data_IF_268893317132
#
_entry.id   IF_268893317132
#
_cell.length_a   1.000
_cell.length_b   1.000
_cell.length_c   1.000
_cell.angle_alpha   90.00
_cell.angle_beta   90.00
_cell.angle_gamma   90.00
#
_symmetry.space_group_name_H-M   'P 1'
#
loop_
_entity.id
_entity.type
_entity.pdbx_description
1 polymer ?
#
# COMPACT_ATOMS: atom_id res chain seq x y z
N UNK A 1 2.92 -13.35 -35.92
CA UNK A 1 3.61 -13.73 -34.85
C UNK A 1 2.55 -14.95 -34.24
N UNK A 2 3.82 -15.99 -33.65
CA UNK A 2 2.99 -17.25 -33.66
C UNK A 2 3.95 -17.46 -31.99
N UNK A 3 2.91 -17.88 -31.04
CA UNK A 3 2.52 -17.91 -29.85
C UNK A 3 3.24 -19.45 -29.43
N UNK A 4 4.74 -19.49 -29.15
CA UNK A 4 4.91 -21.11 -28.31
C UNK A 4 4.23 -21.53 -27.55
N UNK A 5 3.19 -22.50 -27.38
CA UNK A 5 2.75 -22.81 -26.22
C UNK A 5 3.42 -24.40 -26.28
N UNK A 6 3.69 -24.54 -24.94
CA UNK A 6 3.78 -25.60 -23.92
C UNK A 6 3.71 -25.96 -22.65
N UNK A 7 3.03 -27.32 -22.49
CA UNK A 7 2.58 -27.94 -21.08
C UNK A 7 4.12 -28.32 -20.23
N UNK A 8 4.16 -27.42 -19.60
CA UNK A 8 5.13 -27.78 -18.18
C UNK A 8 5.65 -29.11 -18.35
N UNK A 9 5.07 -30.39 -17.83
CA UNK A 9 4.94 -32.09 -17.72
C UNK A 9 5.85 -32.63 -19.03
N UNK A 10 5.10 -31.66 -20.00
CA UNK A 10 5.92 -32.55 -21.40
C UNK A 10 7.83 -32.06 -21.40
N UNK A 11 8.12 -31.50 -20.79
CA UNK A 11 9.45 -30.51 -20.56
C UNK A 11 10.31 -31.07 -18.96
N UNK A 12 9.41 -30.93 -18.10
CA UNK A 12 10.23 -30.65 -16.54
C UNK A 12 9.36 -31.77 -15.89
N UNK A 13 9.69 -32.08 -14.69
CA UNK A 13 9.08 -33.45 -13.61
C UNK A 13 7.96 -32.95 -13.14
N UNK A 14 7.86 -31.76 -12.34
CA UNK A 14 6.81 -30.89 -11.61
C UNK A 14 6.85 -32.04 -10.56
N UNK A 15 7.42 -32.52 -9.87
CA UNK A 15 7.47 -33.34 -8.70
C UNK A 15 7.52 -32.70 -7.25
N UNK A 16 7.53 -31.63 -7.21
CA UNK A 16 7.70 -30.42 -6.30
C UNK A 16 5.99 -30.09 -5.78
N UNK A 17 6.11 -29.28 -4.54
CA UNK A 17 4.68 -29.27 -4.10
C UNK A 17 4.93 -27.63 -3.73
N UNK A 18 3.77 -26.77 -4.20
CA UNK A 18 4.04 -25.47 -3.92
C UNK A 18 3.89 -24.99 -2.14
N UNK A 19 3.45 -25.71 -1.52
CA UNK A 19 3.41 -25.19 -0.39
C UNK A 19 4.40 -26.08 0.94
N UNK A 20 4.93 -26.56 0.39
CA UNK A 20 6.08 -27.84 1.01
C UNK A 20 7.25 -27.53 0.52
N UNK A 21 7.82 -27.59 -0.60
CA UNK A 21 8.77 -27.55 -1.69
C UNK A 21 9.43 -29.11 -1.96
N UNK A 22 10.44 -29.22 -2.22
CA UNK A 22 11.31 -30.35 -2.23
C UNK A 22 10.95 -31.27 -3.95
N UNK A 23 11.39 -32.07 -4.48
CA UNK A 23 11.55 -32.37 -5.72
C UNK A 23 12.88 -31.90 -7.08
N UNK A 24 12.96 -32.14 -7.29
CA UNK A 24 13.44 -31.83 -8.98
C UNK A 24 13.60 -30.76 -9.19
N UNK A 25 14.76 -29.95 -9.07
CA UNK A 25 15.21 -28.49 -9.21
C UNK A 25 14.81 -27.99 -11.01
N UNK A 26 13.61 -27.55 -11.44
CA UNK A 26 12.94 -27.49 -12.81
C UNK A 26 13.50 -26.48 -13.84
N UNK A 27 14.44 -25.06 -12.35
CA UNK A 27 14.99 -24.16 -13.05
C UNK A 27 15.37 -23.91 -14.45
N UNK A 28 16.38 -24.86 -15.15
CA UNK A 28 16.90 -24.54 -16.17
C UNK A 28 15.80 -24.81 -17.81
N UNK A 29 15.43 -25.71 -17.19
CA UNK A 29 14.51 -26.56 -17.84
C UNK A 29 13.28 -26.00 -18.54
N UNK A 30 12.48 -25.04 -17.79
CA UNK A 30 11.35 -24.43 -17.36
C UNK A 30 12.00 -22.92 -18.53
N UNK A 31 13.31 -22.51 -17.23
CA UNK A 31 13.74 -21.10 -17.95
C UNK A 31 14.11 -20.94 -19.60
N UNK A 32 14.81 -22.17 -19.95
CA UNK A 32 15.31 -22.16 -21.79
C UNK A 32 13.61 -22.07 -22.66
N UNK A 33 12.41 -22.98 -21.98
CA UNK A 33 11.35 -22.52 -22.37
C UNK A 33 11.22 -21.11 -22.70
N UNK A 34 11.37 -20.29 -21.56
CA UNK A 34 10.95 -19.00 -21.35
C UNK A 34 11.83 -18.13 -22.69
N UNK A 35 13.18 -18.19 -22.52
CA UNK A 35 14.04 -17.72 -23.39
C UNK A 35 13.30 -17.76 -24.98
N UNK A 36 13.19 -18.76 -25.58
CA UNK A 36 12.47 -19.13 -26.49
C UNK A 36 11.71 -17.66 -26.71
N UNK A 37 10.77 -17.35 -26.02
CA UNK A 37 10.07 -15.69 -26.39
C UNK A 37 10.66 -14.97 -27.14
N UNK A 38 12.09 -14.78 -26.99
CA UNK A 38 12.96 -14.54 -28.25
C UNK A 38 12.77 -14.35 -29.40
N UNK A 39 12.93 -15.82 -29.38
CA UNK A 39 13.02 -15.81 -31.06
C UNK A 39 11.38 -16.45 -31.60
N UNK A 40 10.94 -17.03 -31.03
CA UNK A 40 9.11 -17.13 -31.73
C UNK A 40 8.55 -16.39 -31.75
N UNK A 41 8.90 -14.87 -30.68
CA UNK A 41 7.84 -13.74 -30.81
C UNK A 41 6.84 -13.80 -29.70
N UNK A 42 6.53 -15.22 -28.83
CA UNK A 42 5.88 -14.86 -27.61
C UNK A 42 5.84 -16.98 -26.83
N UNK A 43 5.86 -16.71 -25.54
CA UNK A 43 5.56 -17.95 -24.89
C UNK A 43 4.59 -18.07 -24.27
N UNK A 44 3.21 -19.12 -24.19
CA UNK A 44 2.55 -19.66 -23.14
C UNK A 44 3.01 -20.75 -22.60
N UNK A 45 3.61 -21.01 -21.56
CA UNK A 45 4.08 -21.63 -20.40
C UNK A 45 2.81 -22.35 -19.82
N UNK A 46 1.99 -24.29 -20.21
CA UNK A 46 1.00 -24.28 -19.25
C UNK A 46 1.60 -24.55 -17.67
N UNK A 47 1.19 -24.61 -16.93
CA UNK A 47 2.02 -25.17 -15.78
C UNK A 47 0.81 -26.20 -15.17
N UNK A 48 0.85 -27.27 -15.32
CA UNK A 48 -0.07 -28.54 -15.15
C UNK A 48 0.41 -29.41 -13.56
N UNK A 49 1.30 -28.73 -12.91
CA UNK A 49 2.05 -29.45 -11.81
C UNK A 49 2.52 -28.49 -10.84
N UNK A 50 3.68 -28.59 -9.70
CA UNK A 50 4.43 -27.98 -9.23
C UNK A 50 6.06 -28.03 -9.19
N UNK A 51 6.33 -26.88 -10.10
CA UNK A 51 7.75 -26.83 -10.15
C UNK A 51 9.01 -26.41 -9.07
N UNK A 52 9.73 -27.14 -8.61
CA UNK A 52 10.93 -26.23 -7.46
C UNK A 52 11.81 -25.73 -8.53
N UNK A 53 11.85 -24.05 -8.18
CA UNK A 53 12.84 -23.31 -8.51
C UNK A 53 13.78 -22.52 -8.01
N UNK A 54 14.97 -22.05 -8.83
CA UNK A 54 15.93 -21.00 -8.05
C UNK A 54 15.23 -19.45 -8.32
N UNK A 55 14.22 -19.13 -9.03
CA UNK A 55 13.63 -17.84 -10.00
C UNK A 55 13.94 -17.70 -11.70
N UNK A 56 12.86 -17.59 -11.92
CA UNK A 56 12.93 -17.31 -13.41
C UNK A 56 12.47 -15.99 -13.95
N UNK A 57 13.39 -15.89 -15.19
CA UNK A 57 12.89 -14.60 -15.77
C UNK A 57 12.05 -14.44 -17.46
N UNK A 58 11.36 -13.33 -17.47
CA UNK A 58 10.57 -13.69 -18.61
C UNK A 58 10.86 -12.69 -19.47
N UNK A 59 10.40 -12.82 -20.73
CA UNK A 59 10.54 -11.78 -21.85
C UNK A 59 9.47 -11.22 -22.12
N UNK A 60 9.43 -9.94 -23.21
CA UNK A 60 8.00 -9.80 -23.87
C UNK A 60 7.37 -11.39 -24.34
N UNK A 61 5.43 -11.21 -24.27
CA UNK A 61 4.98 -11.67 -24.81
C UNK A 61 5.40 -13.33 -24.20
N UNK A 62 4.96 -12.82 -23.07
CA UNK A 62 5.18 -14.07 -21.49
C UNK A 62 4.22 -14.30 -21.13
N UNK A 63 3.16 -15.86 -21.42
CA UNK A 63 1.96 -15.88 -20.51
C UNK A 63 2.37 -16.89 -19.64
N UNK A 64 2.46 -16.97 -18.29
CA UNK A 64 2.38 -18.50 -17.37
C UNK A 64 0.99 -18.72 -16.69
N UNK A 65 0.46 -19.90 -17.38
CA UNK A 65 -1.27 -20.06 -16.68
C UNK A 65 -0.37 -21.63 -15.66
N UNK A 66 -1.14 -21.15 -14.45
CA UNK A 66 -1.00 -22.68 -13.97
C UNK A 66 -2.94 -22.63 -13.78
N UNK A 67 -2.94 -24.55 -13.81
CA UNK A 67 -4.13 -24.85 -14.25
C UNK A 67 -5.24 -24.73 -12.79
N UNK A 68 -4.25 -25.00 -11.73
CA UNK A 68 -5.14 -25.20 -10.51
C UNK A 68 -4.56 -24.03 -9.52
N UNK A 69 -4.70 -23.58 -8.14
CA UNK A 69 -3.88 -23.58 -7.11
C UNK A 69 -2.77 -24.23 -6.32
N UNK A 70 -2.76 -25.52 -7.03
CA UNK A 70 -1.54 -26.48 -6.55
C UNK A 70 -0.52 -26.75 -7.15
N UNK A 71 -0.87 -25.68 -8.48
CA UNK A 71 -0.11 -25.64 -9.70
C UNK A 71 1.07 -24.53 -9.19
N UNK A 72 2.24 -24.40 -9.59
CA UNK A 72 2.81 -22.93 -9.47
C UNK A 72 4.55 -23.39 -9.30
N UNK A 73 5.09 -22.49 -8.20
CA UNK A 73 6.35 -22.58 -7.79
C UNK A 73 6.79 -22.44 -6.85
N UNK A 74 7.59 -23.36 -6.21
CA UNK A 74 8.13 -23.14 -4.68
C UNK A 74 9.66 -22.91 -5.46
N UNK A 75 10.09 -21.40 -4.42
CA UNK A 75 11.32 -21.10 -4.71
C UNK A 75 12.80 -22.24 -3.65
N UNK A 76 13.64 -22.50 -4.31
CA UNK A 76 14.56 -23.32 -3.69
C UNK A 76 15.53 -22.63 -2.59
N UNK A 77 15.69 -23.43 -1.77
CA UNK A 77 16.24 -22.72 -0.29
C UNK A 77 17.61 -22.08 -0.94
N UNK A 78 17.78 -20.47 -0.31
CA UNK A 78 18.48 -19.65 -0.32
C UNK A 78 19.42 -19.50 -2.29
N UNK A 79 18.28 -19.15 -2.59
CA UNK A 79 17.75 -18.26 -4.18
C UNK A 79 18.13 -17.33 -4.33
N UNK A 80 17.92 -16.37 -2.99
CA UNK A 80 17.85 -15.16 -2.46
C UNK A 80 17.87 -14.13 -3.60
N UNK A 81 16.54 -14.47 -4.78
CA UNK A 81 16.27 -13.32 -5.90
C UNK A 81 14.39 -13.56 -6.13
N UNK A 82 13.78 -12.83 -7.06
CA UNK A 82 12.50 -13.07 -7.14
C UNK A 82 12.54 -14.74 -7.68
N UNK A 83 10.89 -14.60 -7.42
CA UNK A 83 10.45 -16.39 -8.25
C UNK A 83 10.18 -15.96 -9.58
N UNK A 84 10.00 -15.07 -9.90
CA UNK A 84 9.46 -14.35 -11.33
C UNK A 84 10.25 -13.02 -11.31
N UNK A 85 10.73 -12.68 -12.38
CA UNK A 85 11.28 -11.30 -13.03
C UNK A 85 11.26 -11.34 -14.29
N UNK A 86 10.66 -9.90 -14.77
CA UNK A 86 11.33 -9.55 -15.96
C UNK A 86 13.20 -9.24 -16.68
N UNK A 87 13.75 -9.32 -17.55
CA UNK A 87 14.87 -9.42 -17.74
C UNK A 87 15.14 -7.36 -17.60
N UNK A 88 14.53 -6.55 -17.96
CA UNK A 88 14.38 -5.30 -18.07
C UNK A 88 14.71 -4.79 -16.58
N UNK A 89 15.62 -4.03 -16.26
CA UNK A 89 15.98 -3.56 -14.56
C UNK A 89 16.17 -1.98 -15.02
N UNK A 90 15.36 -1.23 -16.13
CA UNK A 90 15.50 -0.24 -15.74
C UNK A 90 14.29 0.64 -16.29
N UNK A 91 13.45 1.41 -14.84
CA UNK A 91 12.24 1.24 -14.68
C UNK A 91 11.98 2.92 -15.46
N UNK A 92 12.83 3.40 -16.65
CA UNK A 92 12.82 4.51 -17.64
C UNK A 92 11.98 4.58 -18.81
N UNK A 93 12.94 3.17 -19.23
CA UNK A 93 12.41 2.38 -20.25
C UNK A 93 11.61 1.12 -20.12
N UNK A 94 10.08 1.27 -20.97
CA UNK A 94 9.20 0.12 -21.22
C UNK A 94 9.65 -0.92 -22.22
N UNK A 95 10.72 -1.39 -21.79
CA UNK A 95 11.12 -2.82 -22.32
C UNK A 95 10.41 -4.06 -22.59
N UNK A 96 10.09 -4.40 -21.95
CA UNK A 96 9.11 -5.56 -21.55
C UNK A 96 7.34 -5.37 -21.42
N UNK A 97 7.24 -6.16 -22.46
CA UNK A 97 5.71 -6.11 -22.61
C UNK A 97 4.65 -7.21 -22.98
N UNK A 98 3.25 -7.19 -22.86
CA UNK A 98 2.78 -8.25 -22.61
C UNK A 98 2.78 -9.36 -22.47
N UNK A 99 2.64 -9.16 -20.50
CA UNK A 99 3.37 -10.30 -19.53
C UNK A 99 2.15 -10.70 -19.07
N UNK A 100 1.73 -12.15 -18.83
CA UNK A 100 0.26 -12.29 -18.60
C UNK A 100 0.94 -13.34 -17.19
N UNK A 101 0.44 -13.23 -16.02
CA UNK A 101 0.58 -14.63 -14.96
C UNK A 101 -0.54 -14.66 -14.76
N UNK A 102 -0.98 -15.80 -14.02
CA UNK A 102 -2.67 -16.31 -14.45
C UNK A 102 -2.23 -17.53 -13.69
N UNK A 103 -3.52 -17.78 -12.63
CA UNK A 103 -3.49 -19.10 -11.41
C UNK A 103 -2.22 -19.30 -10.56
N UNK A 104 -2.34 -20.20 -10.10
CA UNK A 104 -1.15 -21.20 -9.60
C UNK A 104 -0.80 -20.57 -7.86
N UNK A 105 -0.02 -20.74 -7.62
CA UNK A 105 0.82 -20.33 -6.05
C UNK A 105 2.24 -20.32 -6.08
N UNK A 106 2.65 -19.10 -6.16
CA UNK A 106 3.59 -18.66 -6.10
C UNK A 106 4.38 -18.67 -4.54
N UNK A 107 5.01 -19.83 -4.24
CA UNK A 107 5.78 -19.65 -2.73
C UNK A 107 7.02 -19.44 -2.82
N UNK A 108 7.67 -18.14 -2.00
CA UNK A 108 9.18 -17.55 -2.02
C UNK A 108 9.95 -18.30 -0.74
N UNK A 109 9.25 -19.33 0.05
CA UNK A 109 9.88 -20.40 1.02
C UNK A 109 11.08 -19.16 2.27
N UNK A 110 10.56 -17.94 2.27
CA UNK A 110 11.01 -16.56 3.42
C UNK A 110 11.67 -17.27 3.98
N UNK A 111 11.37 -17.94 5.23
CA UNK A 111 12.36 -18.24 6.28
C UNK A 111 14.00 -19.02 5.65
N UNK A 112 13.47 -18.91 4.34
CA UNK A 112 15.16 -19.89 3.30
C UNK A 112 15.89 -19.06 2.31
N UNK A 113 15.27 -18.03 2.47
CA UNK A 113 15.69 -16.58 1.55
C UNK A 113 16.51 -15.90 2.48
N UNK A 114 17.54 -15.26 2.03
CA UNK A 114 18.27 -14.35 2.31
C UNK A 114 17.64 -12.87 3.70
N UNK A 115 18.08 -12.75 4.32
CA UNK A 115 17.50 -11.75 5.22
C UNK A 115 17.97 -9.96 5.21
N UNK A 116 17.18 -9.12 4.79
CA UNK A 116 17.53 -8.29 4.92
C UNK A 116 17.46 -7.84 5.98
N UNK A 117 18.74 -7.45 7.19
CA UNK A 117 18.70 -6.79 8.09
C UNK A 117 18.47 -5.35 8.44
N UNK A 118 17.11 -4.71 8.48
CA UNK A 118 17.22 -3.08 8.50
C UNK A 118 18.26 -3.04 9.52
N UNK A 119 19.33 -2.19 9.22
CA UNK A 119 20.09 -1.84 10.16
C UNK A 119 19.09 -0.52 10.89
N UNK A 120 19.23 -0.61 11.88
CA UNK A 120 18.40 0.67 12.57
C UNK A 120 17.18 1.16 11.92
N UNK A 121 16.61 0.50 10.85
CA UNK A 121 15.38 1.51 10.37
C UNK A 121 14.92 2.45 9.74
N UNK A 122 16.36 3.47 9.07
CA UNK A 122 15.81 4.09 7.89
C UNK A 122 17.34 4.83 7.32
N UNK A 123 18.48 3.63 7.00
CA UNK A 123 18.89 3.96 5.86
C UNK A 123 19.00 3.59 4.33
N UNK A 124 18.28 5.09 3.58
CA UNK A 124 17.63 5.30 2.90
C UNK A 124 18.17 4.84 1.37
N UNK A 125 19.51 4.47 1.71
CA UNK A 125 20.51 3.65 0.64
C UNK A 125 20.03 2.13 0.12
N UNK A 126 19.09 1.29 0.92
CA UNK A 126 19.08 0.02 1.44
C UNK A 126 18.32 -0.42 -0.16
N UNK A 127 17.53 0.88 0.07
CA UNK A 127 15.96 0.27 -1.49
C UNK A 127 16.96 0.49 -2.55
N UNK A 128 18.20 0.33 -2.51
CA UNK A 128 18.47 0.22 -4.58
C UNK A 128 18.40 -0.76 -5.33
N UNK A 129 17.56 -0.29 -6.24
CA UNK A 129 17.10 -1.86 -7.28
C UNK A 129 18.17 -2.51 -7.92
N UNK A 130 19.41 -1.80 -7.78
CA UNK A 130 20.52 -2.08 -8.35
C UNK A 130 21.61 -2.59 -7.56
N UNK A 131 21.36 -2.50 -6.27
CA UNK A 131 22.41 -3.33 -5.67
C UNK A 131 21.82 -4.77 -5.23
N UNK A 132 20.79 -4.92 -5.78
CA UNK A 132 19.89 -6.73 -5.45
C UNK A 132 20.37 -7.49 -4.35
N UNK A 133 21.31 -7.29 -3.64
CA UNK A 133 21.45 -8.47 -2.26
C UNK A 133 20.85 -8.16 -1.28
N UNK A 134 20.19 -7.23 -0.76
CA UNK A 134 19.57 -7.39 0.48
C UNK A 134 18.23 -7.31 0.51
N UNK A 135 17.35 -6.91 -1.06
CA UNK A 135 16.05 -7.22 -1.09
C UNK A 135 15.73 -8.28 -2.17
N UNK A 136 14.53 -9.09 -1.60
CA UNK A 136 14.21 -10.34 -2.26
C UNK A 136 13.02 -10.25 -2.47
N UNK A 137 12.38 -9.79 -3.26
CA UNK A 137 11.07 -9.71 -3.80
C UNK A 137 10.16 -11.10 -4.63
N UNK A 138 8.94 -10.98 -4.01
CA UNK A 138 8.16 -12.69 -4.24
C UNK A 138 8.00 -12.35 -6.10
N UNK A 139 7.03 -11.28 -6.43
CA UNK A 139 7.36 -11.05 -7.90
C UNK A 139 7.94 -9.83 -8.38
N UNK A 140 8.70 -9.91 -9.30
CA UNK A 140 9.54 -8.64 -9.58
C UNK A 140 9.47 -8.00 -10.69
N UNK A 141 8.90 -6.88 -11.35
CA UNK A 141 8.85 -6.53 -12.95
C UNK A 141 9.08 -4.80 -12.67
N UNK A 142 10.37 -4.66 -14.07
CA UNK A 142 10.43 -3.19 -14.13
C UNK A 142 10.31 -2.76 -15.41
N UNK A 143 9.65 -1.50 -15.88
CA UNK A 143 10.13 -1.12 -17.07
C UNK A 143 8.77 -2.05 -18.30
N UNK A 144 7.92 -2.00 -17.36
CA UNK A 144 6.89 -3.05 -17.91
C UNK A 144 5.56 -2.03 -19.08
N UNK A 145 5.15 -2.79 -20.10
CA UNK A 145 3.87 -2.35 -20.27
C UNK A 145 2.66 -3.19 -20.62
N UNK A 146 1.53 -3.37 -20.53
CA UNK A 146 0.80 -4.59 -20.49
C UNK A 146 1.18 -5.52 -19.54
N UNK A 147 1.11 -5.63 -18.07
CA UNK A 147 1.31 -6.37 -17.27
C UNK A 147 -0.19 -6.95 -16.56
N UNK A 148 -0.61 -8.30 -16.90
CA UNK A 148 -1.64 -8.90 -15.93
C UNK A 148 -1.53 -9.83 -14.85
N UNK A 149 -1.66 -9.55 -14.09
CA UNK A 149 -1.81 -10.36 -12.70
C UNK A 149 -3.00 -11.21 -12.11
N UNK A 150 -3.32 -12.27 -12.22
CA UNK A 150 -4.54 -12.56 -12.11
C UNK A 150 -5.21 -13.84 -11.87
N UNK A 151 -6.00 -14.57 -10.78
CA UNK A 151 -6.45 -15.72 -10.31
C UNK A 151 -4.92 -16.23 -9.56
N UNK A 152 -3.91 -15.92 -8.45
CA UNK A 152 -3.07 -16.24 -8.19
C UNK A 152 -2.19 -15.61 -6.63
N UNK A 153 -1.89 -16.51 -6.43
CA UNK A 153 -1.69 -16.50 -4.66
C UNK A 153 -0.16 -16.21 -4.65
N UNK A 154 0.55 -15.61 -4.24
CA UNK A 154 1.70 -14.98 -3.91
C UNK A 154 1.72 -15.50 -2.21
N UNK A 155 2.25 -16.61 -1.84
CA UNK A 155 2.91 -17.15 -0.40
C UNK A 155 4.50 -16.58 -0.18
N UNK A 156 4.39 -16.95 0.90
CA UNK A 156 6.02 -16.65 1.90
C UNK A 156 6.73 -16.16 1.36
N UNK A 157 6.38 -14.62 1.28
CA UNK A 157 7.11 -13.99 0.37
C UNK A 157 8.31 -13.33 1.40
N UNK A 158 9.48 -13.09 0.95
CA UNK A 158 10.69 -12.59 1.72
C UNK A 158 10.34 -11.25 2.06
N UNK A 159 10.26 -10.26 1.26
CA UNK A 159 10.29 -8.86 1.77
C UNK A 159 8.46 -8.31 0.81
N UNK A 160 8.65 -7.42 -0.39
CA UNK A 160 7.48 -7.38 -0.91
C UNK A 160 7.56 -8.51 -1.52
N UNK A 161 6.10 -8.59 -1.72
CA UNK A 161 4.85 -10.10 -2.32
C UNK A 161 5.00 -9.66 -3.81
N UNK A 162 4.55 -8.21 -4.21
CA UNK A 162 4.45 -8.05 -5.78
C UNK A 162 5.25 -6.98 -6.12
N UNK A 163 6.03 -6.50 -6.59
CA UNK A 163 7.08 -5.09 -7.03
C UNK A 163 7.16 -4.99 -8.40
N UNK A 164 6.48 -3.67 -8.14
CA UNK A 164 6.33 -3.12 -10.10
C UNK A 164 6.94 -1.93 -10.14
N UNK A 165 7.99 -1.22 -10.84
CA UNK A 165 8.87 -0.30 -11.16
C UNK A 165 8.60 0.03 -12.45
N UNK A 166 8.49 1.49 -12.67
CA UNK A 166 8.64 1.83 -14.60
C UNK A 166 7.35 1.40 -14.77
N UNK A 167 6.13 1.55 -15.27
CA UNK A 167 4.91 0.54 -15.66
C UNK A 167 3.79 1.74 -16.42
N UNK A 168 2.67 1.02 -16.82
CA UNK A 168 2.14 1.29 -17.94
C UNK A 168 1.22 0.16 -18.18
N UNK A 169 -0.19 0.36 -18.21
CA UNK A 169 -1.28 -0.40 -18.24
C UNK A 169 -0.61 -2.24 -17.35
N UNK A 170 -1.01 -1.97 -16.55
CA UNK A 170 -0.90 -2.66 -15.44
C UNK A 170 -2.21 -2.80 -14.52
N UNK A 171 -2.94 -4.28 -14.57
CA UNK A 171 -4.07 -4.88 -14.27
C UNK A 171 -3.74 -6.61 -13.39
N UNK A 172 -4.16 -6.23 -11.69
CA UNK A 172 -3.87 -7.36 -10.56
C UNK A 172 -5.41 -7.37 -10.33
N UNK A 173 -5.86 -8.37 -10.35
CA UNK A 173 -6.96 -8.78 -10.22
C UNK A 173 -7.28 -9.73 -9.87
N UNK A 174 -7.96 -10.32 -8.43
CA UNK A 174 -8.25 -11.72 -7.90
C UNK A 174 -6.62 -12.27 -7.20
N UNK A 175 -6.01 -11.14 -6.72
CA UNK A 175 -4.56 -11.77 -6.46
C UNK A 175 -4.18 -11.97 -4.92
N UNK A 176 -4.08 -12.83 -4.05
CA UNK A 176 -4.11 -13.41 -2.73
C UNK A 176 -2.81 -13.17 -2.07
N UNK A 177 -2.73 -12.87 -1.22
CA UNK A 177 -0.94 -12.75 -0.34
C UNK A 177 -1.26 -14.05 0.88
N UNK A 178 -0.15 -14.77 0.94
CA UNK A 178 -0.78 -15.57 1.75
C UNK A 178 0.52 -15.70 2.79
N UNK A 179 0.75 -15.15 4.00
CA UNK A 179 2.04 -15.43 4.34
C UNK A 179 1.45 -15.79 6.09
N UNK A 180 2.07 -17.24 5.88
CA UNK A 180 1.60 -18.06 7.41
C UNK A 180 3.04 -18.21 7.69
N UNK A 181 4.29 -18.13 7.21
CA UNK A 181 5.85 -18.37 7.89
C UNK A 181 6.05 -16.69 8.27
N UNK A 182 4.84 -16.14 8.56
CA UNK A 182 5.47 -14.79 8.89
C UNK A 182 6.66 -14.16 9.61
N UNK A 183 7.40 -13.59 9.40
CA UNK A 183 8.69 -12.61 9.73
C UNK A 183 8.14 -11.61 10.49
N UNK A 184 8.54 -11.36 11.45
CA UNK A 184 8.23 -10.24 12.45
C UNK A 184 9.45 -9.00 11.31
N UNK A 185 9.01 -8.87 10.53
CA UNK A 185 9.92 -7.97 9.67
C UNK A 185 9.27 -6.98 9.25
N UNK A 186 10.48 -5.31 9.11
CA UNK A 186 9.87 -4.60 7.97
C UNK A 186 10.10 -4.63 7.11
N UNK A 187 9.06 -4.11 6.07
CA UNK A 187 9.53 -4.42 4.32
C UNK A 187 8.70 -6.14 4.15
N UNK A 188 8.26 -6.43 4.60
CA UNK A 188 7.21 -7.47 4.33
C UNK A 188 5.95 -6.92 3.58
N UNK A 189 6.05 -6.38 2.24
CA UNK A 189 4.82 -5.39 1.74
C UNK A 189 4.35 -6.45 0.99
N UNK A 190 2.58 -6.33 0.84
CA UNK A 190 1.92 -6.55 -0.01
C UNK A 190 2.09 -5.93 -1.70
N UNK A 191 1.29 -5.19 -2.19
CA UNK A 191 1.99 -5.04 -3.35
C UNK A 191 3.07 -3.29 -3.29
N UNK A 192 3.22 -2.95 -3.64
CA UNK A 192 5.16 -1.92 -3.90
C UNK A 192 4.97 -1.37 -5.82
N UNK A 193 4.73 -0.14 -5.42
CA UNK A 193 4.55 0.58 -6.59
C UNK A 193 5.31 1.71 -6.75
N UNK A 194 6.55 1.20 -7.94
CA UNK A 194 7.50 2.79 -8.00
C UNK A 194 7.13 3.21 -9.07
N UNK A 195 7.42 4.74 -9.66
CA UNK A 195 7.41 5.55 -10.62
C UNK A 195 8.45 5.47 -11.52
N UNK A 196 8.23 5.62 -13.02
CA UNK A 196 7.28 6.54 -13.20
C UNK A 196 5.72 5.58 -13.88
N UNK A 197 4.65 5.74 -13.28
CA UNK A 197 3.66 4.78 -13.72
C UNK A 197 2.37 5.47 -14.11
N UNK A 198 1.83 4.71 -15.06
CA UNK A 198 0.70 5.33 -15.12
C UNK A 198 -0.33 3.97 -15.87
N UNK A 199 -1.76 4.27 -15.48
CA UNK A 199 -2.87 3.35 -15.63
C UNK A 199 -2.61 2.24 -14.82
N UNK A 200 -2.83 2.09 -13.55
CA UNK A 200 -3.01 0.93 -12.69
C UNK A 200 -4.55 0.54 -12.36
N UNK A 201 -4.62 -0.18 -12.52
CA UNK A 201 -6.14 -1.18 -11.96
C UNK A 201 -5.80 -2.38 -11.04
N UNK A 202 -6.24 -2.51 -10.01
CA UNK A 202 -6.49 -3.46 -8.88
C UNK A 202 -7.69 -3.57 -8.49
N UNK A 203 -8.20 -4.94 -8.95
CA UNK A 203 -9.00 -5.78 -8.41
C UNK A 203 -9.70 -6.33 -7.35
N UNK A 204 -9.80 -6.24 -6.31
CA UNK A 204 -10.68 -8.19 -5.05
C UNK A 204 -8.90 -8.64 -4.81
N UNK A 205 -8.34 -7.83 -4.45
CA UNK A 205 -6.86 -8.40 -3.34
C UNK A 205 -7.41 -8.51 -2.10
N UNK A 206 -6.68 -9.02 -1.56
CA UNK A 206 -6.85 -9.56 -0.29
C UNK A 206 -5.46 -10.24 -0.08
N UNK A 207 -5.70 -11.05 1.75
CA UNK A 207 -4.58 -11.50 2.68
C UNK A 207 -4.20 -10.93 3.52
N UNK A 208 -2.91 -11.67 3.99
CA UNK A 208 -2.11 -10.87 4.96
C UNK A 208 -0.87 -10.29 4.77
N UNK A 209 -0.20 -10.00 5.53
CA UNK A 209 1.14 -9.12 5.28
C UNK A 209 1.81 -8.81 6.27
N UNK A 210 3.60 -8.36 6.41
CA UNK A 210 4.13 -7.99 7.71
C UNK A 210 3.98 -6.45 7.74
N UNK A 211 4.11 -5.82 6.78
CA UNK A 211 4.33 -4.32 7.03
C UNK A 211 2.88 -3.78 5.81
N UNK A 212 3.32 -2.98 5.04
CA UNK A 212 2.38 -2.25 4.22
C UNK A 212 1.26 -3.26 3.49
N UNK A 213 0.25 -3.05 3.49
CA UNK A 213 -0.70 -3.82 2.05
C UNK A 213 -0.53 -3.74 1.04
N UNK A 214 -0.06 -2.01 0.30
CA UNK A 214 -0.32 -1.33 -0.55
C UNK A 214 0.40 -0.16 -0.76
N UNK A 215 1.87 -0.06 -1.21
CA UNK A 215 2.44 1.21 -1.16
C UNK A 215 2.46 1.71 -2.74
N UNK A 216 2.20 2.95 -3.27
CA UNK A 216 2.30 3.64 -3.78
C UNK A 216 3.51 4.68 -3.95
N UNK A 217 4.32 4.45 -4.19
CA UNK A 217 5.71 5.42 -4.00
C UNK A 217 6.17 6.08 -5.63
N UNK A 218 5.61 7.18 -5.89
CA UNK A 218 6.30 7.38 -7.02
C UNK A 218 7.28 7.60 -7.77
N UNK A 219 7.53 8.45 -6.36
CA UNK A 219 9.34 9.43 -6.51
C UNK A 219 10.50 8.46 -5.65
N UNK A 220 10.06 7.49 -5.04
CA UNK A 220 10.86 6.34 -4.27
C UNK A 220 12.34 6.44 -4.37
N UNK A 221 12.22 5.72 -5.91
CA UNK A 221 13.39 5.66 -6.83
C UNK A 221 14.74 7.02 -6.81
N UNK A 222 13.65 7.61 -7.40
CA UNK A 222 14.30 8.62 -8.40
C UNK A 222 14.22 10.47 -7.26
N UNK A 223 13.31 10.43 -6.56
CA UNK A 223 12.98 11.72 -5.95
C UNK A 223 12.28 12.45 -6.77
N UNK A 224 11.79 12.07 -8.14
CA UNK A 224 10.85 13.07 -9.27
C UNK A 224 9.60 12.42 -9.58
N UNK A 225 9.27 11.14 -10.12
CA UNK A 225 8.94 10.43 -10.95
C UNK A 225 7.56 10.23 -10.44
N UNK A 226 6.35 10.47 -11.35
CA UNK A 226 4.78 10.19 -10.91
C UNK A 226 4.00 9.01 -11.01
N UNK A 227 3.01 8.90 -10.69
CA UNK A 227 2.19 7.79 -10.43
C UNK A 227 0.71 8.03 -11.05
N UNK A 228 0.14 7.96 -12.00
CA UNK A 228 -1.30 8.40 -12.29
C UNK A 228 -2.03 7.58 -12.77
N UNK A 229 -3.68 7.50 -12.55
CA UNK A 229 -4.77 7.16 -13.05
C UNK A 229 -4.66 5.91 -12.79
N UNK A 230 -5.26 6.08 -11.32
CA UNK A 230 -4.98 4.34 -10.33
C UNK A 230 -6.21 4.53 -9.96
N UNK A 231 -6.68 3.18 -10.31
CA UNK A 231 -7.67 2.37 -9.91
C UNK A 231 -7.68 1.23 -8.45
N UNK A 232 -7.93 1.16 -8.04
CA UNK A 232 -7.92 0.58 -6.61
C UNK A 232 -9.54 0.33 -5.74
N UNK A 233 -10.31 -1.08 -6.11
CA UNK A 233 -11.34 -1.33 -6.04
C UNK A 233 -11.40 -2.70 -4.93
N UNK A 234 -11.76 -2.88 -4.20
CA UNK A 234 -11.67 -4.15 -3.00
C UNK A 234 -10.66 -4.51 -2.78
N UNK A 235 -10.35 -3.92 -1.73
CA UNK A 235 -9.28 -4.72 -0.51
C UNK A 235 -9.51 -5.26 0.86
N UNK A 236 -9.01 -6.41 1.03
CA UNK A 236 -9.53 -7.20 1.87
C UNK A 236 -8.16 -7.92 2.87
N UNK A 237 -7.72 -7.37 3.78
CA UNK A 237 -6.86 -7.33 4.51
C UNK A 237 -7.21 -7.91 6.14
N UNK A 238 -6.02 -8.46 6.38
CA UNK A 238 -5.85 -8.83 8.15
C UNK A 238 -4.48 -8.32 8.45
N UNK A 239 -4.28 -7.89 9.76
CA UNK A 239 -2.87 -7.57 10.51
C UNK A 239 -2.45 -7.08 9.58
N UNK A 240 -2.37 -5.96 8.41
CA UNK A 240 -1.62 -5.08 8.22
C UNK A 240 -1.03 -4.02 8.97
N UNK A 241 0.63 -3.37 8.93
CA UNK A 241 0.85 -2.48 8.92
C UNK A 241 0.15 -1.30 9.33
N UNK A 242 0.31 -1.04 7.67
CA UNK A 242 -0.32 -0.29 7.57
C UNK A 242 -1.32 -0.63 5.91
N UNK A 243 -2.45 0.20 5.87
CA UNK A 243 -3.43 -0.73 5.19
C UNK A 243 -3.03 -0.12 3.76
N UNK A 244 -2.83 1.18 3.38
CA UNK A 244 -2.74 1.97 1.77
C UNK A 244 -1.81 2.60 2.09
N UNK A 245 -0.22 3.07 1.50
CA UNK A 245 0.39 4.04 1.79
C UNK A 245 0.75 4.61 0.74
N UNK A 246 0.59 5.69 0.71
CA UNK A 246 0.69 6.93 -0.79
C UNK A 246 2.15 7.77 -0.37
N UNK A 247 3.27 7.56 -0.34
CA UNK A 247 4.35 7.60 0.06
C UNK A 247 5.15 8.66 -1.08
N UNK A 248 5.57 10.41 -0.57
CA UNK A 248 6.78 10.91 -1.72
C UNK A 248 7.95 10.91 -1.00
N UNK A 249 8.96 11.34 -1.34
CA UNK A 249 10.27 11.29 -1.35
C UNK A 249 10.87 12.44 -1.49
N UNK A 250 10.37 12.93 -2.81
CA UNK A 250 10.82 14.42 -2.85
C UNK A 250 9.70 14.79 -4.03
N UNK A 251 9.91 15.11 -5.02
CA UNK A 251 8.77 16.18 -6.17
C UNK A 251 7.75 15.19 -6.57
N UNK A 252 7.81 14.47 -6.40
CA UNK A 252 7.05 13.49 -7.65
C UNK A 252 5.21 13.57 -7.24
N UNK A 253 4.62 13.19 -8.15
CA UNK A 253 2.87 13.19 -7.91
C UNK A 253 2.39 12.32 -8.19
N UNK A 254 0.98 12.18 -7.53
CA UNK A 254 0.35 10.96 -7.26
C UNK A 254 -1.14 11.61 -7.54
N UNK A 255 -1.44 11.91 -8.49
CA UNK A 255 -2.63 12.74 -9.55
C UNK A 255 -4.03 11.32 -9.81
N UNK A 256 -5.16 11.13 -9.66
CA UNK A 256 -6.35 10.74 -10.51
C UNK A 256 -6.15 9.57 -9.80
N UNK A 257 -6.30 9.18 -8.71
CA UNK A 257 -6.00 8.08 -7.56
C UNK A 257 -7.50 7.88 -7.17
N UNK A 258 -8.34 7.01 -7.48
CA UNK A 258 -9.10 5.89 -6.41
C UNK A 258 -9.14 5.11 -6.17
N UNK A 259 -9.30 5.20 -4.88
CA UNK A 259 -9.58 4.13 -3.53
C UNK A 259 -10.64 3.70 -3.59
N UNK A 260 -11.52 2.64 -3.61
CA UNK A 260 -12.61 2.16 -2.87
C UNK A 260 -12.96 0.62 -2.57
N UNK A 261 -13.47 0.83 -1.30
CA UNK A 261 -14.14 -0.85 -0.65
C UNK A 261 -13.07 -1.63 -0.23
N UNK A 262 -12.38 -1.19 0.36
CA UNK A 262 -11.49 -1.53 1.69
C UNK A 262 -11.63 -2.06 2.99
N UNK A 263 -11.74 -3.34 3.30
CA UNK A 263 -12.30 -3.91 4.61
C UNK A 263 -10.60 -5.08 5.58
N UNK A 264 -10.90 -4.64 6.24
CA UNK A 264 -9.68 -4.82 7.56
C UNK A 264 -9.13 -4.09 8.62
N UNK A 265 -7.79 -5.37 8.87
CA UNK A 265 -7.52 -4.68 10.10
C UNK A 265 -5.90 -3.94 9.75
N UNK A 266 -5.79 -3.25 10.54
CA UNK A 266 -4.30 -2.37 11.12
C UNK A 266 -3.73 -2.41 12.12
N UNK A 267 -2.69 -1.96 11.76
CA UNK A 267 -1.57 -1.54 13.65
C UNK A 267 -1.29 -0.34 13.49
N UNK A 268 -0.80 0.34 12.76
CA UNK A 268 -0.32 1.68 12.37
C UNK A 268 -1.45 3.24 12.03
N UNK A 269 -1.02 2.58 10.37
CA UNK A 269 -2.14 3.30 9.53
C UNK A 269 -3.25 2.88 8.81
N UNK A 270 -4.30 3.29 8.53
CA UNK A 270 -5.47 3.37 7.55
C UNK A 270 -4.87 3.62 6.87
N UNK A 271 -4.47 4.81 6.32
CA UNK A 271 -3.77 5.46 4.98
C UNK A 271 -3.00 6.27 5.33
N UNK A 272 -1.78 6.31 4.76
CA UNK A 272 -0.55 7.26 4.78
C UNK A 272 -0.46 8.00 3.44
N UNK A 273 -0.94 9.32 3.41
CA UNK A 273 -0.99 10.18 2.47
C UNK A 273 0.08 11.38 2.80
N UNK A 274 1.72 11.14 2.95
CA UNK A 274 2.48 12.23 3.14
C UNK A 274 3.83 11.78 2.60
N UNK A 275 4.68 12.73 2.89
CA UNK A 275 6.01 12.57 2.41
C UNK A 275 6.40 11.97 3.48
N UNK A 276 7.75 10.87 3.08
CA UNK A 276 8.38 10.02 4.25
C UNK A 276 9.07 10.82 5.10
N UNK A 277 9.92 11.81 4.65
CA UNK A 277 10.81 12.87 5.50
C UNK A 277 10.26 14.28 4.73
N UNK A 278 10.80 15.13 5.92
CA UNK A 278 10.37 16.63 5.90
C UNK A 278 11.86 17.49 5.52
N UNK A 279 12.10 17.22 4.33
CA UNK A 279 13.70 17.67 3.79
C UNK A 279 13.30 19.22 3.60
N UNK A 280 12.47 19.73 3.10
CA UNK A 280 11.93 20.57 2.47
C UNK A 280 11.05 20.69 0.64
N UNK A 281 11.61 19.18 0.99
CA UNK A 281 10.58 19.02 -0.80
C UNK A 281 9.35 18.07 -0.20
N UNK A 282 8.66 18.50 -1.19
CA UNK A 282 7.16 17.40 -1.12
C UNK A 282 6.37 17.38 -2.35
N UNK A 283 6.08 16.03 -2.43
CA UNK A 283 5.12 15.31 -3.53
C UNK A 283 3.82 15.75 -3.84
N UNK A 284 3.28 15.93 -4.27
CA UNK A 284 2.14 16.40 -5.01
C UNK A 284 0.90 15.27 -4.84
N UNK A 285 0.16 15.22 -3.90
CA UNK A 285 -1.25 14.72 -4.29
C UNK A 285 -2.14 15.36 -4.55
N UNK A 286 -2.63 15.26 -5.72
CA UNK A 286 -3.84 15.29 -6.63
C UNK A 286 -4.57 14.56 -6.78
N UNK A 287 -6.18 15.04 -6.81
CA UNK A 287 -7.37 14.21 -7.35
C UNK A 287 -7.38 12.64 -6.65
N UNK A 288 -6.92 13.09 -4.73
CA UNK A 288 -7.24 11.62 -4.64
C UNK A 288 -9.00 11.62 -4.24
N UNK A 289 -9.39 10.22 -4.63
CA UNK A 289 -10.80 10.05 -4.36
C UNK A 289 -10.86 8.31 -2.88
N UNK A 290 -11.42 8.48 -2.09
CA UNK A 290 -11.00 7.11 -1.16
C UNK A 290 -12.69 7.19 -0.42
N UNK A 291 -13.30 5.86 -1.04
CA UNK A 291 -14.53 5.54 -0.40
C UNK A 291 -15.14 4.18 -0.19
N UNK A 292 -15.83 4.23 0.33
CA UNK A 292 -16.24 2.60 1.46
C UNK A 292 -15.10 2.22 1.85
N UNK A 293 -14.68 2.59 3.32
CA UNK A 293 -13.78 2.16 3.60
C UNK A 293 -13.98 1.54 5.06
N UNK A 294 -13.98 0.03 5.84
CA UNK A 294 -14.57 -0.58 6.76
C UNK A 294 -13.31 -1.21 7.40
N UNK A 295 -12.68 0.09 8.23
CA UNK A 295 -11.28 -0.40 8.92
C UNK A 295 -11.39 -0.60 10.53
N UNK A 296 -10.63 -1.73 10.96
CA UNK A 296 -10.67 -2.09 12.59
C UNK A 296 -8.70 -1.79 12.52
N UNK A 297 -8.54 -0.71 14.13
CA UNK A 297 -7.50 -0.84 14.38
C UNK A 297 -7.10 -2.05 15.45
N UNK A 298 -5.91 -2.50 15.49
CA UNK A 298 -5.09 -3.65 16.16
C UNK A 298 -4.31 -3.03 16.86
N UNK A 299 -3.41 -3.58 17.67
CA UNK A 299 -2.70 -3.51 18.63
C UNK A 299 -1.31 -3.06 17.57
N UNK A 300 -1.03 -2.40 17.82
CA UNK A 300 0.83 -1.64 17.27
C UNK A 300 1.72 -2.67 17.35
N UNK A 301 2.52 -2.95 16.03
CA UNK A 301 3.87 -2.99 17.05
C UNK A 301 5.18 -2.83 17.10
N UNK A 302 5.16 -1.20 16.74
CA UNK A 302 6.05 -0.46 17.33
C UNK A 302 5.48 0.86 18.06
N UNK A 303 6.21 1.13 19.06
CA UNK A 303 6.08 1.93 20.26
C UNK A 303 5.95 3.75 19.79
N UNK A 304 6.78 3.58 18.37
CA UNK A 304 6.87 4.78 17.78
C UNK A 304 5.42 5.55 16.58
N UNK A 305 4.71 3.84 16.29
CA UNK A 305 3.79 4.66 15.34
C UNK A 305 2.52 4.14 16.61
N UNK A 306 2.13 5.25 16.63
CA UNK A 306 0.86 5.81 16.88
C UNK A 306 -0.32 5.04 15.65
N UNK A 307 -1.37 4.51 16.61
CA UNK A 307 -2.44 3.86 15.54
C UNK A 307 -3.02 5.36 14.66
N UNK A 308 -3.47 5.40 13.30
CA UNK A 308 -3.96 6.45 13.32
C UNK A 308 -4.97 6.18 11.84
N UNK A 309 -6.21 6.83 11.68
CA UNK A 309 -6.87 6.09 10.45
C UNK A 309 -6.58 6.91 9.15
N UNK A 310 -6.21 8.09 8.64
CA UNK A 310 -5.50 8.81 7.97
C UNK A 310 -4.54 10.00 8.96
N UNK A 311 -3.32 9.72 8.19
CA UNK A 311 -1.87 10.51 8.23
C UNK A 311 -2.05 11.27 6.89
N UNK A 312 -2.21 12.52 6.99
CA UNK A 312 -2.38 13.40 5.77
C UNK A 312 -1.10 14.51 5.63
N UNK A 313 -0.65 15.26 4.95
CA UNK A 313 0.59 15.76 4.78
C UNK A 313 1.47 15.92 3.53
N UNK A 314 2.27 16.62 2.69
CA UNK A 314 2.95 16.49 1.61
C UNK A 314 1.98 18.12 1.34
N UNK A 315 1.95 18.67 -0.24
CA UNK A 315 0.99 19.07 -0.96
C UNK A 315 0.11 18.20 -1.37
N UNK A 316 -0.72 18.60 -0.94
CA UNK A 316 -1.95 18.21 -1.06
C UNK A 316 -3.43 19.02 -1.43
N UNK A 317 -3.18 19.33 -3.22
CA UNK A 317 -5.01 19.95 -3.91
C UNK A 317 -5.86 19.38 -3.88
N UNK A 318 -6.07 18.25 -3.54
CA UNK A 318 -8.16 17.43 -3.45
C UNK A 318 -7.79 16.08 -2.53
N UNK A 319 -8.46 16.01 -1.35
CA UNK A 319 -8.58 14.89 -1.18
C UNK A 319 -10.24 14.53 -0.68
N UNK A 320 -10.44 13.89 -1.43
CA UNK A 320 -12.44 13.17 -1.02
C UNK A 320 -12.87 12.18 -0.54
N UNK A 321 -12.93 12.38 0.50
CA UNK A 321 -13.06 10.30 1.55
C UNK A 321 -14.21 10.61 1.53
N UNK A 322 -15.00 9.20 1.87
CA UNK A 322 -16.79 9.45 1.70
C UNK A 322 -16.72 7.90 2.13
N UNK A 323 -17.90 7.84 2.98
CA UNK A 323 -18.35 6.36 3.36
C UNK A 323 -16.96 5.61 4.30
N UNK A 324 -16.73 6.38 5.57
CA UNK A 324 -15.75 5.74 6.16
C UNK A 324 -16.46 5.28 7.02
N UNK A 325 -16.55 3.69 7.95
CA UNK A 325 -16.43 3.25 9.21
C UNK A 325 -15.30 2.70 9.65
N UNK A 326 -15.14 3.55 10.88
CA UNK A 326 -14.16 2.83 11.80
C UNK A 326 -14.31 2.38 13.00
N UNK A 327 -13.86 1.25 13.60
CA UNK A 327 -13.74 0.62 14.69
C UNK A 327 -12.16 0.97 15.41
N UNK A 328 -12.78 2.27 16.93
CA UNK A 328 -11.58 2.40 17.53
C UNK A 328 -11.75 1.86 18.71
N UNK A 329 -10.48 0.51 19.12
CA UNK A 329 -10.56 0.23 20.35
C UNK A 329 -10.07 0.96 21.13
N UNK A 330 -9.51 2.11 21.37
CA UNK A 330 -9.13 2.75 21.89
C UNK A 330 -7.12 2.98 22.35
N UNK A 331 -7.03 3.71 21.50
CA UNK A 331 -6.25 4.34 22.14
C UNK A 331 -6.06 6.04 22.01
N UNK A 332 -6.08 6.69 22.91
CA UNK A 332 -6.08 8.42 22.91
C UNK A 332 -5.41 8.74 21.94
N UNK A 333 -5.57 8.86 20.94
CA UNK A 333 -5.07 8.99 19.45
C UNK A 333 -5.90 9.45 18.50
N UNK A 334 -5.59 10.30 17.41
CA UNK A 334 -5.93 11.39 16.75
C UNK A 334 -6.55 10.35 15.52
N UNK A 335 -7.72 10.23 14.84
CA UNK A 335 -8.24 9.34 13.61
C UNK A 335 -7.60 9.97 12.44
N UNK A 336 -7.65 11.31 12.32
CA UNK A 336 -7.19 12.30 11.46
C UNK A 336 -6.15 13.11 11.90
N UNK A 337 -4.82 12.93 11.20
CA UNK A 337 -3.96 13.77 11.34
C UNK A 337 -3.56 14.73 10.05
N UNK A 338 -3.30 15.85 10.27
CA UNK A 338 -3.34 16.85 9.24
C UNK A 338 -2.19 17.45 9.16
N UNK A 339 -1.28 17.49 8.52
CA UNK A 339 0.11 18.22 8.39
C UNK A 339 1.34 17.47 9.61
N UNK A 340 0.70 16.15 10.03
CA UNK A 340 2.08 15.88 10.68
C UNK A 340 3.15 15.42 10.24
N UNK A 341 4.07 15.50 10.15
CA UNK A 341 5.31 14.66 9.36
C UNK A 341 5.25 13.19 10.17
N UNK A 342 6.27 12.35 9.31
CA UNK A 342 6.17 10.73 9.78
C UNK A 342 6.77 10.48 11.14
N UNK A 343 6.20 9.21 11.66
CA UNK A 343 6.62 8.86 12.90
C UNK A 343 6.67 9.76 14.03
N UNK A 344 6.56 10.96 14.64
CA UNK A 344 7.55 11.79 15.69
C UNK A 344 8.72 11.86 15.51
N UNK A 345 9.57 10.98 14.71
CA UNK A 345 11.06 11.25 13.97
C UNK A 345 10.84 12.79 14.24
N UNK A 346 11.83 13.95 15.01
CA UNK A 346 12.13 14.89 14.90
C UNK A 346 12.33 15.34 13.60
N UNK A 347 11.88 15.60 12.81
CA UNK A 347 11.74 16.13 11.30
C UNK A 347 10.74 16.92 11.34
N UNK A 348 10.36 18.28 11.80
CA UNK A 348 9.29 19.20 11.41
C UNK A 348 9.69 19.60 10.21
N UNK A 349 8.59 19.78 9.53
CA UNK A 349 8.76 20.62 8.25
C UNK A 349 9.39 21.94 8.42
N UNK A 350 10.44 22.64 7.36
CA UNK A 350 10.96 23.60 7.52
C UNK A 350 9.76 25.04 7.99
N UNK A 351 9.78 26.03 8.59
CA UNK A 351 9.00 26.83 9.10
C UNK A 351 8.94 27.85 7.72
N UNK A 352 10.15 27.96 6.70
CA UNK A 352 9.84 29.01 5.88
C UNK A 352 9.68 28.21 4.53
N UNK A 353 9.04 26.84 4.43
CA UNK A 353 8.36 26.28 3.28
C UNK A 353 7.81 24.77 3.77
N UNK A 354 6.53 25.28 4.11
CA UNK A 354 5.23 24.40 4.41
C UNK A 354 4.70 24.04 3.55
N UNK A 355 4.01 22.58 3.31
CA UNK A 355 3.70 21.67 2.37
C UNK A 355 1.92 22.71 2.55
N UNK A 356 1.57 22.47 1.55
CA UNK A 356 0.27 23.22 1.02
C UNK A 356 -0.98 22.00 1.60
N UNK A 357 -2.47 22.45 1.94
CA UNK A 357 -3.00 21.58 2.02
C UNK A 357 -4.54 22.09 1.63
N UNK A 358 -4.96 22.17 0.29
CA UNK A 358 -5.90 23.19 -0.27
C UNK A 358 -7.42 22.49 -0.01
N UNK A 359 -7.79 21.42 0.01
CA UNK A 359 -8.94 20.98 -0.26
C UNK A 359 -8.96 19.54 0.73
N UNK A 360 -9.99 19.34 1.98
CA UNK A 360 -9.77 18.08 2.01
C UNK A 360 -11.55 17.92 2.87
N UNK A 361 -11.75 16.83 2.00
CA UNK A 361 -13.27 16.57 2.22
C UNK A 361 -13.93 14.99 2.66
N UNK A 362 -14.38 15.12 3.97
CA UNK A 362 -14.76 14.03 4.39
C UNK A 362 -16.13 14.30 4.69
N UNK A 363 -16.93 12.90 4.26
CA UNK A 363 -18.21 12.93 3.96
C UNK A 363 -18.93 11.46 4.09
N UNK A 364 -19.12 11.50 5.10
CA UNK A 364 -20.02 10.25 5.71
C UNK A 364 -18.68 9.51 6.97
N UNK A 365 -18.86 9.96 7.90
CA UNK A 365 -17.87 9.18 8.80
C UNK A 365 -18.10 8.86 9.90
N UNK A 366 -18.40 7.38 10.33
CA UNK A 366 -18.44 6.96 11.29
C UNK A 366 -17.53 6.26 12.21
N UNK A 367 -17.59 6.08 13.42
CA UNK A 367 -16.46 6.28 14.67
C UNK A 367 -17.40 5.39 15.17
N UNK A 368 -16.84 4.55 15.58
CA UNK A 368 -17.56 3.39 16.65
C UNK A 368 -16.07 3.16 17.80
N UNK A 369 -16.54 3.91 18.93
CA UNK A 369 -15.76 3.85 20.51
C UNK A 369 -16.11 2.58 21.22
N UNK A 370 -14.94 2.14 20.70
CA UNK A 370 -15.70 0.08 21.32
C UNK A 370 -15.25 0.28 23.29
N UNK A 371 -13.73 0.92 23.05
CA UNK A 371 -13.22 0.80 24.23
C UNK A 371 -13.08 1.53 25.80
N UNK A 372 -12.44 0.91 26.70
CA UNK A 372 -13.11 1.67 28.05
C UNK A 372 -12.19 2.83 28.31
N UNK A 373 -11.14 3.56 27.54
CA UNK A 373 -10.14 4.34 28.04
C UNK A 373 -10.21 5.58 26.38
N UNK A 374 -11.37 5.96 26.33
CA UNK A 374 -11.41 7.05 25.04
C UNK A 374 -11.19 7.96 25.79
N UNK A 375 -9.83 8.39 26.78
CA UNK A 375 -9.88 9.99 27.54
C UNK A 375 -9.16 10.23 26.67
N UNK A 376 -9.61 11.78 26.38
CA UNK A 376 -9.16 12.78 25.21
C UNK A 376 -8.85 12.37 24.13
N UNK A 377 -9.11 11.57 23.64
CA UNK A 377 -9.37 11.75 21.74
C UNK A 377 -9.39 12.60 21.03
N UNK A 378 -8.50 13.38 20.71
CA UNK A 378 -9.02 14.54 19.61
C UNK A 378 -9.31 13.53 18.28
N UNK A 379 -10.29 13.57 17.46
CA UNK A 379 -10.22 13.10 16.28
C UNK A 379 -9.74 13.09 14.96
N UNK A 380 -10.02 14.99 14.84
CA UNK A 380 -8.94 15.40 13.68
C UNK A 380 -8.39 16.58 14.33
N UNK A 381 -6.38 16.25 14.24
CA UNK A 381 -5.40 17.24 14.62
C UNK A 381 -4.66 18.02 13.49
N UNK A 382 -5.07 18.95 13.61
CA UNK A 382 -4.21 19.93 12.93
C UNK A 382 -2.89 20.56 13.06
N UNK A 383 -2.23 19.96 12.46
CA UNK A 383 -0.23 20.85 12.69
C UNK A 383 0.02 21.62 11.86
N UNK A 384 -0.71 21.82 10.39
CA UNK A 384 -0.20 23.23 9.54
C UNK A 384 -1.49 23.49 9.43
N UNK A 385 -1.43 25.23 8.27
CA UNK A 385 -2.11 25.37 7.70
C UNK A 385 -3.24 24.66 6.75
N UNK A 386 -4.51 24.84 7.00
CA UNK A 386 -5.26 24.11 5.48
C UNK A 386 -6.48 24.80 5.14
N UNK A 387 -6.38 24.81 4.08
CA UNK A 387 -6.84 26.06 3.25
C UNK A 387 -8.73 26.04 3.09
N UNK A 388 -9.35 24.36 2.67
CA UNK A 388 -10.44 23.92 3.12
C UNK A 388 -10.60 22.66 3.42
N UNK A 389 -11.55 22.95 4.47
CA UNK A 389 -12.00 21.68 5.37
C UNK A 389 -13.27 21.51 5.48
N UNK A 390 -13.81 20.07 4.89
CA UNK A 390 -15.01 19.92 5.06
C UNK A 390 -15.63 18.94 5.49
N UNK A 391 -16.31 18.94 6.38
CA UNK A 391 -17.08 17.49 7.33
C UNK A 391 -18.35 17.25 7.17
N UNK A 392 -18.98 16.38 6.75
CA UNK A 392 -20.33 16.11 6.25
C UNK A 392 -20.61 14.90 6.56
N UNK A 393 -22.22 14.56 7.32
CA UNK A 393 -22.27 12.81 7.66
C UNK A 393 -21.80 12.54 8.76
N UNK A 394 -21.10 13.17 9.81
CA UNK A 394 -20.24 12.83 10.96
C UNK A 394 -20.66 12.56 12.13
N UNK A 395 -21.03 11.14 12.14
CA UNK A 395 -21.49 10.66 14.17
C UNK A 395 -20.36 9.66 14.24
N UNK A 396 -20.12 10.32 15.72
CA UNK A 396 -19.60 9.69 16.61
C UNK A 396 -20.07 9.13 17.71
N UNK A 397 -19.89 7.51 17.77
CA UNK A 397 -20.60 6.61 18.53
C UNK A 397 -19.69 6.21 19.54
N UNK A 398 -19.82 7.02 21.18
CA UNK A 398 -18.99 6.84 21.85
C UNK A 398 -19.64 5.85 22.90
N UNK A 399 -19.33 4.52 23.41
CA UNK A 399 -19.67 3.47 24.40
C UNK A 399 -19.93 4.24 25.90
N UNK A 400 -18.50 4.75 26.04
CA UNK A 400 -17.99 4.95 27.50
C UNK A 400 -17.94 6.87 27.36
N UNK A 401 -19.56 7.09 27.99
CA UNK A 401 -19.67 8.51 28.66
C UNK A 401 -18.81 9.22 29.43
N UNK A 402 -18.51 8.45 30.26
CA UNK A 402 -17.60 8.67 31.83
C UNK A 402 -16.46 9.65 31.46
N UNK A 403 -15.29 9.44 30.74
CA UNK A 403 -14.35 9.56 30.15
C UNK A 403 -14.24 10.80 29.61
N UNK A 404 -13.48 11.97 30.21
CA UNK A 404 -12.91 13.10 29.34
C UNK A 404 -13.06 13.06 28.34
N UNK A 405 -14.34 14.06 27.13
CA UNK A 405 -13.77 13.95 26.33
C UNK A 405 -12.94 14.86 25.14
N UNK A 406 -12.46 14.78 24.31
CA UNK A 406 -11.61 15.11 23.73
C UNK A 406 -12.37 16.19 22.67
N UNK A 407 -11.85 16.65 21.41
CA UNK A 407 -12.67 17.67 20.61
C UNK A 407 -13.10 16.51 18.95
N UNK A 408 -13.82 17.10 18.35
CA UNK A 408 -14.06 16.61 16.93
C UNK A 408 -12.49 17.14 16.28
N UNK A 409 -12.26 18.42 16.42
CA UNK A 409 -11.23 18.99 15.52
C UNK A 409 -10.17 19.83 16.56
N UNK A 410 -8.89 19.28 17.01
CA UNK A 410 -7.64 20.10 17.41
C UNK A 410 -6.69 20.49 16.47
N UNK A 411 -6.28 21.99 17.05
CA UNK A 411 -5.48 22.72 16.36
C UNK A 411 -4.34 22.70 17.20
N UNK A 412 -2.69 22.10 16.69
CA UNK A 412 -1.81 22.69 17.09
C UNK A 412 -1.38 23.75 16.79
N UNK A 413 -0.64 24.23 17.60
CA UNK A 413 -0.11 26.27 17.62
C UNK A 413 -0.23 26.43 16.29
N UNK A 414 0.59 26.02 14.96
CA UNK A 414 0.75 25.80 14.05
C UNK A 414 -0.34 25.73 13.26
N UNK A 415 -1.58 24.80 13.48
CA UNK A 415 -2.09 24.27 12.82
C UNK A 415 -3.30 25.71 12.62
N UNK A 416 -4.12 25.55 11.36
CA UNK A 416 -5.25 26.86 11.53
C UNK A 416 -6.05 25.90 9.68
N UNK A 417 -7.22 26.26 9.82
CA UNK A 417 -7.99 26.23 8.75
C UNK A 417 -8.54 27.46 8.56
N UNK A 418 -8.21 27.99 7.12
CA UNK A 418 -8.79 29.17 6.45
C UNK A 418 -10.77 28.93 6.70
N UNK A 419 -11.02 27.69 5.97
CA UNK A 419 -12.42 28.04 5.75
C UNK A 419 -12.64 26.17 6.08
N UNK A 420 -13.79 26.16 7.57
CA UNK A 420 -14.26 24.88 7.72
C UNK A 420 -15.73 25.02 7.55
N UNK A 421 -16.36 23.72 7.04
CA UNK A 421 -17.60 23.49 6.43
C UNK A 421 -17.77 22.27 7.28
N UNK A 422 -18.68 22.24 8.50
CA UNK A 422 -19.51 21.31 9.32
C UNK A 422 -21.30 21.08 8.64
N UNK A 423 -21.54 20.27 8.35
CA UNK A 423 -22.79 19.99 7.80
C UNK A 423 -23.24 18.23 8.60
N UNK A 424 -24.47 18.43 8.81
CA UNK A 424 -25.01 17.30 10.18
C UNK A 424 -23.96 16.54 10.58
N UNK A 425 -23.68 17.15 11.84
CA UNK A 425 -22.30 16.66 12.83
C UNK A 425 -23.26 16.24 13.88
N UNK A 426 -23.45 14.73 14.65
CA UNK A 426 -23.61 14.10 15.42
C UNK A 426 -22.91 13.86 16.49
N UNK A 427 -22.35 14.43 17.67
CA UNK A 427 -21.20 13.79 18.41
C UNK A 427 -21.59 13.78 19.62
N UNK A 428 -21.69 12.69 20.74
CA UNK A 428 -21.99 12.62 22.13
C UNK A 428 -20.63 13.05 23.07
N UNK A 429 -21.07 13.50 23.76
CA UNK A 429 -19.90 13.68 25.28
C UNK A 429 -18.56 14.25 24.84
N UNK A 430 -18.53 15.16 23.78
CA UNK A 430 -17.00 16.14 23.69
C UNK A 430 -17.21 17.16 24.43
N UNK A 431 -16.14 17.23 24.92
CA UNK A 431 -15.93 18.75 25.67
C UNK A 431 -16.03 20.15 24.79
N UNK A 432 -15.61 20.28 23.74
CA UNK A 432 -16.66 21.10 22.77
C UNK A 432 -15.96 20.04 21.40
N UNK A 433 -16.32 21.01 20.04
CA UNK A 433 -16.70 20.11 18.89
C UNK A 433 -14.99 20.71 18.62
N UNK A 434 -14.68 22.14 18.82
CA UNK A 434 -13.40 22.72 18.18
C UNK A 434 -12.68 23.40 19.29
N UNK A 435 -11.50 22.59 19.71
CA UNK A 435 -10.50 22.92 20.93
C UNK A 435 -10.18 24.94 20.87
N UNK A 436 -9.76 25.05 19.54
CA UNK A 436 -9.28 26.22 19.63
C UNK A 436 -9.98 27.09 18.25
N UNK A 437 -11.22 27.73 18.78
CA UNK A 437 -11.79 28.55 17.65
C UNK A 437 -11.40 29.74 17.02
N UNK A 438 -10.05 30.18 17.26
CA UNK A 438 -9.54 31.07 16.92
C UNK A 438 -8.72 30.44 15.80
N UNK A 439 -8.25 29.32 15.72
CA UNK A 439 -7.78 28.87 14.59
C UNK A 439 -8.29 28.28 13.24
N UNK A 440 -9.33 28.70 13.14
CA UNK A 440 -10.89 29.13 12.58
C UNK A 440 -10.72 30.34 11.67
N UNK A 441 -10.47 30.55 10.22
CA UNK A 441 -10.43 31.68 9.73
C UNK A 441 -12.37 32.07 9.34
N UNK A 442 -13.13 31.06 8.74
CA UNK A 442 -14.40 31.01 8.43
C UNK A 442 -14.97 29.87 8.52
N UNK A 443 -15.51 30.03 9.72
CA UNK A 443 -16.98 28.92 10.13
C UNK A 443 -18.66 29.12 9.48
N UNK A 444 -18.80 28.06 8.20
CA UNK A 444 -19.64 27.81 8.28
C UNK A 444 -20.49 26.00 8.61
N UNK A 445 -21.74 26.68 9.90
CA UNK A 445 -22.15 25.48 10.01
C UNK A 445 -23.72 24.81 9.85
N UNK A 446 -24.26 24.05 9.68
CA UNK A 446 -25.56 23.57 9.09
C UNK A 446 -25.93 22.31 10.12
N UNK A 447 -26.74 22.15 11.09
CA UNK A 447 -27.66 20.68 11.47
C UNK A 447 -26.10 20.20 12.61
N UNK A 448 -25.49 21.35 13.48
CA UNK A 448 -24.50 20.62 14.29
C UNK A 448 -25.19 19.91 15.50
N UNK A 449 -25.27 19.46 16.06
CA UNK A 449 -25.68 18.72 17.15
C UNK A 449 -24.81 18.29 18.33
N UNK A 450 -24.38 19.19 19.18
CA UNK A 450 -23.59 18.54 20.48
C UNK A 450 -24.81 18.29 21.31
N UNK A 451 -24.79 16.67 21.94
CA UNK A 451 -25.69 15.79 22.88
C UNK A 451 -24.53 15.58 24.06
#
# INVERSE_FOLDING_TARGET
>A
MKIKQILASEIAVLDSNVYTGGGTDDTAVLQAVLDEATVCGGVHLIMDGAALVSGLRIHSNTTIECLTKDCGFFQKPGSNCAIISNYNRDLYTRKTRNIVLKGGTYNQNCLHQAHHVPATGLEEDTCSLLDGNYWVFGLEFYGVEQLELRDLIVRNFRTFAVTIGGFRNVTIENVWLDLPDRMQAQNQDGFHFWGPGQFLTIRNVGGRVGDDFMNLGPDEKDRTSSITDVLIDGVFHDDADQSIRMLSRGTGTLDRVTVRNVTGTYRSFGFYINNWFSDGTYGDFKNIFIENVDLRQTAPNYDYRPPILFNVGGNVESLIIKNVRHHHPCDARALFELGRPYCDLNYPFPADNLPRMENIIIDGLTIMEEGPEAANADYIQVYLPVERLALKNVTVLRKNTGAPAGHLISSAPEGAIANLYLNDIVCNGFASLIDRPESIGALTSVHVAEK
#
